data_IF_355128365285
#
_entry.id   IF_355128365285
#
_cell.length_a   1.000
_cell.length_b   1.000
_cell.length_c   1.000
_cell.angle_alpha   90.00
_cell.angle_beta   90.00
_cell.angle_gamma   90.00
#
_symmetry.space_group_name_H-M   'P 1'
#
loop_
_entity.id
_entity.type
_entity.pdbx_description
1 polymer ?
#
# COMPACT_ATOMS: atom_id res chain seq x y z
N UNK A 1 -31.82 -78.42 27.46
CA UNK A 1 -30.74 -79.20 28.98
C UNK A 1 -30.27 -78.33 29.53
N UNK A 2 -30.62 -77.58 30.31
CA UNK A 2 -29.73 -76.47 31.54
C UNK A 2 -30.44 -74.99 31.05
N UNK A 3 -31.64 -75.06 32.04
CA UNK A 3 -31.71 -73.48 32.71
C UNK A 3 -30.52 -73.29 33.12
N UNK A 4 -30.68 -71.93 34.08
CA UNK A 4 -31.30 -71.03 34.64
C UNK A 4 -30.05 -70.35 35.27
N UNK A 5 -29.97 -68.70 35.13
CA UNK A 5 -29.71 -67.49 36.52
C UNK A 5 -29.14 -66.45 35.86
N UNK A 6 -29.33 -65.21 35.48
CA UNK A 6 -30.56 -64.70 36.54
C UNK A 6 -30.58 -63.19 36.39
N UNK A 7 -31.39 -62.33 37.06
CA UNK A 7 -32.29 -61.30 36.93
C UNK A 7 -30.94 -60.04 37.14
N UNK A 8 -31.25 -58.59 36.97
CA UNK A 8 -32.38 -57.48 37.07
C UNK A 8 -31.62 -56.14 36.31
N UNK A 9 -32.29 -55.41 36.02
CA UNK A 9 -33.60 -54.84 36.16
C UNK A 9 -33.73 -53.68 34.69
N UNK A 10 -35.22 -54.26 34.19
CA UNK A 10 -36.18 -52.84 34.78
C UNK A 10 -35.73 -51.69 34.20
N UNK A 11 -36.92 -50.59 33.34
CA UNK A 11 -37.82 -50.61 32.80
C UNK A 11 -37.92 -49.91 31.48
N UNK A 12 -38.50 -49.62 30.53
CA UNK A 12 -39.67 -49.43 30.08
C UNK A 12 -39.55 -48.18 29.23
N UNK A 13 -39.94 -47.42 28.11
CA UNK A 13 -40.97 -47.32 27.33
C UNK A 13 -40.56 -45.62 27.07
N UNK A 14 -40.24 -45.36 25.65
CA UNK A 14 -40.83 -45.48 24.44
C UNK A 14 -42.26 -44.56 24.73
N UNK A 15 -42.87 -44.08 24.06
CA UNK A 15 -42.45 -42.41 23.43
C UNK A 15 -43.14 -40.90 23.59
N UNK A 16 -43.54 -39.69 22.66
CA UNK A 16 -43.03 -39.66 21.54
C UNK A 16 -41.91 -37.90 21.47
N UNK A 17 -41.66 -37.79 20.74
CA UNK A 17 -40.53 -36.95 20.26
C UNK A 17 -41.22 -35.99 19.32
N UNK A 18 -41.90 -35.78 19.35
CA UNK A 18 -42.94 -34.79 18.71
C UNK A 18 -43.37 -33.18 18.81
N UNK A 19 -43.19 -32.93 20.14
CA UNK A 19 -43.36 -31.88 20.82
C UNK A 19 -42.22 -30.81 21.33
N UNK A 20 -40.59 -31.11 20.98
CA UNK A 20 -39.73 -30.42 21.14
C UNK A 20 -39.41 -29.46 19.70
N UNK A 21 -39.77 -29.49 18.60
CA UNK A 21 -39.46 -29.21 17.87
C UNK A 21 -40.03 -27.46 16.90
N UNK A 22 -41.51 -27.24 18.14
CA UNK A 22 -42.06 -25.96 17.74
C UNK A 22 -41.67 -25.15 19.20
N UNK A 23 -40.39 -25.18 19.79
CA UNK A 23 -40.36 -24.05 21.06
C UNK A 23 -38.88 -23.54 20.70
N UNK A 24 -37.99 -24.43 19.56
CA UNK A 24 -36.78 -23.74 19.64
C UNK A 24 -36.53 -22.91 18.56
N UNK A 25 -38.07 -22.96 17.47
CA UNK A 25 -38.07 -22.08 16.15
C UNK A 25 -38.61 -20.35 16.66
N UNK A 26 -38.69 -19.87 17.80
CA UNK A 26 -39.06 -18.63 18.03
C UNK A 26 -38.41 -18.04 18.87
N UNK A 27 -37.09 -18.44 19.07
CA UNK A 27 -35.81 -17.82 20.10
C UNK A 27 -34.39 -17.54 19.13
N UNK A 28 -34.83 -17.26 17.72
CA UNK A 28 -34.01 -16.84 16.57
C UNK A 28 -34.82 -15.58 15.94
N UNK A 29 -36.12 -14.56 16.56
CA UNK A 29 -36.50 -13.74 16.09
C UNK A 29 -35.90 -12.33 16.85
N UNK A 30 -34.53 -12.31 16.80
CA UNK A 30 -33.74 -11.69 18.01
C UNK A 30 -32.24 -11.18 17.62
N UNK A 31 -32.02 -11.98 15.65
CA UNK A 31 -31.11 -10.82 14.98
C UNK A 31 -31.47 -9.58 14.68
N UNK A 32 -30.76 -8.66 15.85
CA UNK A 32 -30.72 -7.45 15.26
C UNK A 32 -30.93 -7.25 14.08
N UNK A 33 -31.15 -6.41 13.12
CA UNK A 33 -30.51 -5.92 11.90
C UNK A 33 -29.55 -4.99 12.37
N UNK A 34 -28.56 -5.63 11.46
CA UNK A 34 -27.42 -4.28 11.91
C UNK A 34 -28.12 -3.76 10.58
N UNK A 35 -28.75 -2.38 11.08
CA UNK A 35 -28.62 -1.20 9.73
C UNK A 35 -27.19 -1.59 9.30
N UNK A 36 -26.94 -1.63 7.99
CA UNK A 36 -25.89 -1.39 7.03
C UNK A 36 -24.76 -0.46 7.90
N UNK A 37 -24.13 0.26 7.82
CA UNK A 37 -23.34 1.46 8.43
C UNK A 37 -23.81 2.46 7.41
N UNK A 38 -24.78 3.33 7.25
CA UNK A 38 -24.87 4.99 6.67
C UNK A 38 -23.59 5.19 6.09
N UNK A 39 -23.53 5.32 4.74
CA UNK A 39 -22.53 5.68 3.89
C UNK A 39 -22.29 7.48 4.67
N UNK A 40 -20.83 7.67 4.79
CA UNK A 40 -20.03 8.78 5.46
C UNK A 40 -20.31 9.98 4.09
N UNK A 41 -21.26 10.76 4.52
CA UNK A 41 -20.85 11.87 3.09
C UNK A 41 -19.96 12.99 3.51
N UNK A 42 -19.65 13.06 2.46
CA UNK A 42 -18.21 14.36 1.94
C UNK A 42 -19.26 15.15 2.41
N UNK A 43 -18.76 16.19 3.55
CA UNK A 43 -19.41 17.44 3.74
C UNK A 43 -18.31 18.73 3.67
N UNK A 44 -16.82 18.75 2.79
CA UNK A 44 -15.85 19.06 2.35
C UNK A 44 -16.08 20.58 1.56
N UNK A 45 -17.32 20.56 0.82
CA UNK A 45 -18.00 21.90 0.15
C UNK A 45 -18.75 22.69 1.05
N UNK A 46 -18.93 22.35 2.06
CA UNK A 46 -19.99 22.86 2.76
C UNK A 46 -19.18 23.47 4.28
N UNK A 47 -17.51 22.77 4.38
CA UNK A 47 -16.35 23.73 5.22
C UNK A 47 -16.78 25.05 5.12
N UNK A 48 -15.96 26.19 6.48
CA UNK A 48 -15.09 27.05 6.05
C UNK A 48 -13.63 26.58 6.84
N UNK A 49 -12.73 26.90 5.49
CA UNK A 49 -11.62 26.94 6.07
C UNK A 49 -10.76 28.21 6.95
N UNK A 50 -10.14 28.17 7.49
CA UNK A 50 -9.29 30.04 8.08
C UNK A 50 -8.25 29.44 8.11
N UNK A 51 -6.96 30.49 8.10
CA UNK A 51 -5.94 30.22 8.57
C UNK A 51 -5.36 31.39 9.86
N UNK A 52 -4.63 30.93 10.98
CA UNK A 52 -4.22 32.11 11.51
C UNK A 52 -2.86 31.50 11.88
N UNK A 53 -2.22 33.16 12.71
CA UNK A 53 -0.80 32.65 12.50
C UNK A 53 -0.34 32.88 14.24
N UNK A 54 1.12 32.28 14.61
CA UNK A 54 1.55 31.97 15.87
C UNK A 54 0.30 33.20 17.20
N UNK A 55 -0.04 34.38 16.61
CA UNK A 55 -0.33 35.47 17.32
C UNK A 55 -1.75 35.21 17.37
N UNK A 56 -2.40 34.39 16.46
CA UNK A 56 -3.73 34.43 16.08
C UNK A 56 -4.17 35.16 15.78
N UNK A 57 -3.36 36.24 14.76
CA UNK A 57 -4.03 36.95 13.51
C UNK A 57 -4.63 36.32 12.59
N UNK A 58 -5.20 36.63 11.92
CA UNK A 58 -5.93 36.13 10.62
C UNK A 58 -4.80 36.52 9.87
N UNK A 59 -4.94 35.35 8.81
CA UNK A 59 -4.29 35.04 7.15
C UNK A 59 -4.78 34.80 6.11
N UNK A 60 -4.85 35.15 5.35
CA UNK A 60 -5.23 35.01 3.74
C UNK A 60 -4.89 33.63 3.17
N UNK A 61 -5.56 32.83 3.14
CA UNK A 61 -5.87 31.45 2.71
C UNK A 61 -6.51 31.37 1.80
N UNK A 62 -5.76 30.78 0.64
CA UNK A 62 -6.67 30.24 -0.60
C UNK A 62 -7.56 28.91 -0.42
N UNK A 63 -8.89 28.85 0.32
CA UNK A 63 -9.26 27.62 0.61
C UNK A 63 -10.12 27.24 -0.54
N UNK A 64 -9.90 28.04 -1.83
CA UNK A 64 -10.43 27.02 -2.92
C UNK A 64 -9.80 25.80 -3.17
N UNK A 65 -8.21 25.80 -3.43
CA UNK A 65 -7.28 24.93 -3.52
C UNK A 65 -7.09 24.07 -2.51
N UNK A 66 -7.60 23.87 -1.54
CA UNK A 66 -7.68 23.20 -0.68
C UNK A 66 -9.07 22.65 -0.92
N UNK A 67 -9.83 22.94 -1.40
CA UNK A 67 -11.76 22.18 -1.83
C UNK A 67 -11.56 21.57 -2.76
N UNK A 68 -10.36 21.54 -4.02
CA UNK A 68 -10.85 21.63 -5.56
C UNK A 68 -10.53 19.90 -6.02
N UNK A 69 -10.18 19.16 -5.20
CA UNK A 69 -10.50 17.58 -5.46
C UNK A 69 -9.06 17.02 -6.06
N UNK A 70 -8.17 18.14 -6.16
CA UNK A 70 -7.03 17.96 -6.73
C UNK A 70 -5.53 18.06 -6.31
N UNK A 71 -5.10 17.20 -6.19
CA UNK A 71 -3.94 16.53 -5.32
C UNK A 71 -2.79 17.25 -6.40
N UNK A 72 -2.68 17.95 -7.34
CA UNK A 72 -1.73 18.37 -8.15
C UNK A 72 -1.85 20.43 -7.95
N UNK A 73 -2.92 20.65 -7.07
CA UNK A 73 -2.99 21.97 -6.59
C UNK A 73 -2.58 22.04 -5.34
N UNK A 74 -1.79 23.50 -5.02
CA UNK A 74 -1.47 23.56 -3.21
C UNK A 74 -1.22 24.68 -2.65
N UNK A 75 -1.16 24.64 -1.37
CA UNK A 75 -1.03 25.79 -0.69
C UNK A 75 0.15 25.63 0.05
N UNK A 76 0.65 27.09 0.47
CA UNK A 76 2.03 27.05 1.58
C UNK A 76 1.38 27.65 2.77
N UNK A 77 1.67 27.04 3.83
CA UNK A 77 1.60 27.45 5.11
C UNK A 77 3.05 27.23 6.21
N UNK A 78 3.14 28.29 6.47
CA UNK A 78 4.17 28.75 7.40
C UNK A 78 4.14 28.00 9.13
N UNK A 79 5.32 27.74 9.16
CA UNK A 79 5.64 26.99 10.63
C UNK A 79 4.65 28.09 11.58
N UNK A 80 3.74 26.94 12.62
CA UNK A 80 3.55 27.91 13.66
C UNK A 80 1.76 28.55 13.06
N UNK A 81 1.99 28.16 12.31
CA UNK A 81 0.07 28.71 11.24
C UNK A 81 -0.95 27.67 12.55
N UNK A 82 -2.02 28.21 12.07
CA UNK A 82 -3.08 26.97 12.70
C UNK A 82 -4.02 27.04 11.57
N UNK A 83 -4.21 25.69 11.03
CA UNK A 83 -5.65 25.99 9.90
C UNK A 83 -6.50 24.89 10.64
N UNK A 84 -7.70 26.44 10.83
CA UNK A 84 -8.97 25.14 11.09
C UNK A 84 -10.30 25.44 10.63
N UNK A 85 -10.38 24.10 10.29
CA UNK A 85 -11.69 23.20 9.45
C UNK A 85 -12.90 23.64 10.39
N UNK A 86 -13.84 24.23 9.76
CA UNK A 86 -15.59 24.17 10.68
C UNK A 86 -16.68 24.02 9.63
N UNK A 87 -17.60 23.29 9.90
CA UNK A 87 -18.81 23.54 9.76
C UNK A 87 -20.20 23.07 10.20
N UNK A 88 -21.66 23.98 9.80
CA UNK A 88 -22.29 24.04 10.88
C UNK A 88 -23.09 22.43 10.86
N UNK A 89 -22.33 21.80 10.03
CA UNK A 89 -23.02 20.18 10.35
C UNK A 89 -21.49 19.06 10.69
N UNK A 90 -21.69 18.59 11.79
CA UNK A 90 -20.71 17.90 12.56
C UNK A 90 -20.11 16.93 11.48
N UNK A 91 -18.79 16.84 11.84
CA UNK A 91 -18.19 15.49 10.69
C UNK A 91 -17.41 14.76 12.05
N UNK A 92 -17.16 13.37 11.57
CA UNK A 92 -16.41 12.17 12.65
C UNK A 92 -15.16 12.11 12.07
N UNK A 93 -14.45 12.44 10.96
CA UNK A 93 -13.42 12.16 10.40
C UNK A 93 -12.78 13.25 9.70
N UNK A 94 -11.76 13.34 9.30
CA UNK A 94 -10.84 14.25 8.66
C UNK A 94 -9.65 13.51 7.56
N UNK A 95 -9.82 13.91 6.39
CA UNK A 95 -8.01 13.47 5.42
C UNK A 95 -7.89 14.72 4.80
N UNK A 96 -6.40 14.64 4.92
CA UNK A 96 -5.77 15.74 4.55
C UNK A 96 -4.69 14.60 3.66
N UNK A 97 -4.15 15.40 2.04
CA UNK A 97 -3.92 15.12 1.18
C UNK A 97 -2.47 16.45 1.74
N UNK A 98 -1.17 15.67 1.94
CA UNK A 98 -0.42 16.65 1.76
C UNK A 98 0.66 16.75 0.66
N UNK A 99 1.34 17.71 0.23
CA UNK A 99 1.97 18.03 -0.99
C UNK A 99 3.59 17.57 -0.85
N UNK A 100 3.51 17.39 0.40
CA UNK A 100 5.21 16.45 0.94
C UNK A 100 4.90 16.10 2.14
N UNK A 101 5.60 14.61 3.32
CA UNK A 101 5.53 14.10 3.96
C UNK A 101 5.27 15.24 5.40
N UNK A 102 4.66 15.75 6.13
CA UNK A 102 4.62 17.00 7.12
C UNK A 102 5.38 16.76 8.07
N UNK A 103 6.23 15.55 8.41
CA UNK A 103 6.57 14.98 9.42
C UNK A 103 5.43 14.92 11.11
N UNK A 104 5.84 15.30 12.17
CA UNK A 104 4.49 15.41 13.23
C UNK A 104 3.61 16.48 13.17
N UNK A 105 3.17 16.83 13.29
CA UNK A 105 1.94 17.78 13.25
C UNK A 105 0.85 17.42 14.51
N UNK A 106 0.24 18.60 15.13
CA UNK A 106 -1.09 18.89 16.08
C UNK A 106 -2.43 18.67 15.26
N UNK A 107 -3.30 18.19 15.86
CA UNK A 107 -4.73 18.19 15.50
C UNK A 107 -5.51 18.87 16.88
N UNK A 108 -6.45 19.77 17.10
CA UNK A 108 -7.11 19.94 18.38
C UNK A 108 -8.47 20.10 17.99
N UNK A 109 -8.97 19.29 18.45
CA UNK A 109 -10.60 19.42 18.28
C UNK A 109 -11.37 18.89 19.80
N UNK A 110 -12.67 19.45 19.95
CA UNK A 110 -13.32 18.99 21.32
C UNK A 110 -12.37 19.57 22.83
N UNK A 111 -11.52 20.67 22.55
CA UNK A 111 -11.14 20.61 24.07
C UNK A 111 -9.43 19.81 24.02
N UNK A 112 -9.86 18.54 23.28
CA UNK A 112 -8.11 17.72 23.04
C UNK A 112 -7.34 18.05 22.07
N UNK A 113 -5.83 17.37 22.08
CA UNK A 113 -5.09 17.60 21.52
C UNK A 113 -3.79 16.71 21.27
N UNK A 114 -4.01 15.79 19.86
CA UNK A 114 -3.14 15.04 19.48
C UNK A 114 -2.34 15.12 18.52
N UNK A 115 -1.12 14.38 19.10
CA UNK A 115 0.10 14.33 17.92
C UNK A 115 0.13 13.28 16.70
N UNK A 116 0.03 13.69 15.59
CA UNK A 116 -0.48 12.85 14.45
C UNK A 116 0.91 12.99 13.69
N UNK A 117 1.18 12.12 12.38
CA UNK A 117 1.98 12.19 11.51
C UNK A 117 3.44 11.58 11.73
N UNK A 118 3.46 10.63 12.69
CA UNK A 118 4.35 9.65 13.33
C UNK A 118 4.98 8.70 12.27
N UNK A 119 3.74 8.39 11.40
CA UNK A 119 4.12 7.02 10.03
C UNK A 119 4.48 7.74 8.96
N UNK A 120 4.57 9.20 8.90
CA UNK A 120 4.60 10.15 7.28
C UNK A 120 3.64 10.11 6.04
N UNK A 121 2.25 9.55 6.65
CA UNK A 121 1.89 9.28 5.50
C UNK A 121 1.66 10.71 4.61
N UNK A 122 1.83 10.75 3.14
CA UNK A 122 1.46 11.69 2.37
C UNK A 122 -0.31 11.86 2.45
N UNK A 123 -0.93 10.64 2.50
CA UNK A 123 -2.40 11.12 2.31
C UNK A 123 -2.89 10.62 4.17
N UNK A 124 -3.64 11.12 4.40
CA UNK A 124 -3.72 11.07 6.16
C UNK A 124 -5.16 10.78 6.67
N UNK A 125 -5.45 9.90 6.69
CA UNK A 125 -7.01 9.76 7.48
C UNK A 125 -6.47 9.97 8.77
N UNK A 126 -7.82 10.65 9.33
CA UNK A 126 -7.84 10.80 10.84
C UNK A 126 -9.39 10.59 11.44
N UNK A 127 -9.00 9.48 12.50
CA UNK A 127 -10.51 9.59 12.87
C UNK A 127 -10.83 10.54 14.25
N UNK A 128 -11.71 11.21 13.80
CA UNK A 128 -11.61 12.22 15.04
C UNK A 128 -13.06 11.80 16.05
N UNK A 129 -13.68 11.08 15.77
CA UNK A 129 -14.46 10.13 17.01
C UNK A 129 -13.95 9.51 17.59
N UNK A 130 -12.89 8.63 17.14
CA UNK A 130 -11.67 7.81 18.00
C UNK A 130 -11.29 8.60 19.01
N UNK A 131 -10.84 9.96 18.41
CA UNK A 131 -9.51 10.30 19.23
C UNK A 131 -10.44 11.61 20.17
N UNK A 132 -11.76 12.04 19.70
CA UNK A 132 -11.83 13.20 20.99
C UNK A 132 -13.44 12.53 21.12
N UNK A 133 -13.93 11.22 21.09
CA UNK A 133 -15.64 10.58 21.70
C UNK A 133 -16.25 11.49 21.03
N UNK A 134 -16.29 12.31 19.93
CA UNK A 134 -17.76 12.53 19.18
C UNK A 134 -17.53 13.13 17.70
N UNK A 135 -17.97 13.32 17.35
CA UNK A 135 -18.09 14.04 16.06
C UNK A 135 -18.04 15.80 16.67
N UNK A 136 -17.34 16.31 15.34
CA UNK A 136 -17.15 17.68 16.05
C UNK A 136 -17.53 18.70 14.77
N UNK A 137 -17.76 20.33 15.52
CA UNK A 137 -18.19 21.19 14.11
C UNK A 137 -16.57 21.64 13.77
N UNK A 138 -15.79 21.67 14.10
CA UNK A 138 -14.68 22.40 14.58
C UNK A 138 -13.53 21.50 14.74
N UNK A 139 -12.10 21.63 13.75
CA UNK A 139 -10.94 21.21 14.34
C UNK A 139 -9.86 22.13 14.20
N UNK A 140 -9.08 21.75 14.61
CA UNK A 140 -7.83 23.15 14.21
C UNK A 140 -6.31 21.78 13.95
N UNK A 141 -5.09 22.07 12.74
CA UNK A 141 -4.61 21.76 12.70
C UNK A 141 -3.34 22.25 12.86
N UNK A 142 -2.31 22.24 13.78
CA UNK A 142 -1.14 23.23 14.05
C UNK A 142 -0.31 22.40 12.96
N UNK A 143 0.47 23.63 12.49
CA UNK A 143 1.45 23.19 11.32
C UNK A 143 3.01 23.98 12.31
N UNK A 144 3.61 22.47 12.28
CA UNK A 144 4.62 22.14 12.92
C UNK A 144 5.90 23.35 12.40
N UNK A 145 6.18 22.98 10.96
CA UNK A 145 7.21 24.07 9.93
C UNK A 145 6.54 23.97 8.97
N UNK A 146 7.06 25.03 7.80
CA UNK A 146 6.75 25.38 6.52
C UNK A 146 6.31 23.79 5.98
N UNK A 147 5.26 23.45 5.63
CA UNK A 147 4.69 22.69 4.30
C UNK A 147 3.72 23.39 3.86
N UNK A 148 3.26 22.22 2.61
CA UNK A 148 2.54 22.55 1.62
C UNK A 148 1.29 21.26 1.49
N UNK A 149 0.09 21.67 1.61
CA UNK A 149 -1.20 20.73 1.96
C UNK A 149 -2.07 21.26 0.38
N UNK A 150 -2.40 20.19 -0.42
CA UNK A 150 -3.09 20.08 -1.63
C UNK A 150 -5.17 19.85 -0.71
N UNK A 151 -5.07 19.30 -0.46
CA UNK A 151 -6.68 19.05 -0.13
C UNK A 151 -7.00 18.58 1.17
N UNK A 152 -8.09 19.16 1.40
CA UNK A 152 -8.88 18.37 2.65
C UNK A 152 -10.01 18.31 2.73
N UNK A 153 -10.72 17.20 3.53
CA UNK A 153 -11.90 16.28 3.09
C UNK A 153 -12.32 16.20 4.88
N UNK A 154 -13.64 16.43 4.92
CA UNK A 154 -14.30 16.49 6.56
C UNK A 154 -15.59 15.41 6.02
N UNK A 155 -15.35 14.87 6.68
CA UNK A 155 -16.23 13.40 6.62
C UNK A 155 -17.69 13.28 7.65
N UNK A 156 -18.84 13.13 7.67
CA UNK A 156 -19.38 12.63 8.67
C UNK A 156 -19.54 11.19 8.90
N UNK A 157 -20.17 11.03 9.86
CA UNK A 157 -20.17 9.34 10.69
C UNK A 157 -20.81 8.76 9.68
N UNK A 158 -19.96 7.19 9.36
CA UNK A 158 -20.26 6.25 8.27
C UNK A 158 -19.39 5.41 7.64
N UNK A 159 -19.79 4.60 6.82
CA UNK A 159 -18.96 3.65 5.70
C UNK A 159 -17.99 4.35 4.91
N UNK A 160 -16.71 4.82 5.04
CA UNK A 160 -16.02 6.27 4.06
C UNK A 160 -15.89 5.46 2.82
N UNK A 161 -15.86 6.51 1.97
CA UNK A 161 -15.28 6.28 0.27
C UNK A 161 -14.50 5.19 0.32
N UNK A 162 -14.41 4.57 -0.81
CA UNK A 162 -13.55 3.16 -1.12
C UNK A 162 -12.15 4.26 -1.71
N UNK A 163 -11.93 5.68 -1.91
CA UNK A 163 -10.92 5.77 -2.60
C UNK A 163 -10.03 6.93 -1.39
N UNK A 164 -10.79 7.14 0.11
CA UNK A 164 -10.11 7.40 1.00
C UNK A 164 -9.24 6.27 2.03
N UNK A 165 -7.91 7.01 1.55
CA UNK A 165 -6.74 6.38 2.32
C UNK A 165 -6.49 6.00 3.59
N UNK A 166 -7.24 5.06 4.26
CA UNK A 166 -6.70 4.00 5.80
C UNK A 166 -5.69 3.48 5.82
N UNK A 167 -4.14 4.36 5.71
CA UNK A 167 -2.82 3.29 5.86
C UNK A 167 -3.01 2.79 7.08
N UNK A 168 -2.41 1.48 6.84
CA UNK A 168 -2.00 1.00 8.14
C UNK A 168 -0.52 1.27 8.06
N UNK A 169 0.67 1.13 9.05
CA UNK A 169 1.70 1.62 9.36
C UNK A 169 3.04 0.25 8.41
N UNK A 170 3.34 1.00 7.89
CA UNK A 170 4.25 -0.61 7.45
C UNK A 170 4.37 -1.95 8.39
N UNK A 171 4.38 -2.77 7.42
CA UNK A 171 4.39 -3.88 8.23
C UNK A 171 5.75 -4.11 9.62
N UNK A 172 5.17 -4.95 10.46
CA UNK A 172 6.33 -5.37 11.20
C UNK A 172 6.99 -6.89 10.69
N UNK A 173 6.61 -7.59 10.36
CA UNK A 173 6.45 -8.83 9.64
C UNK A 173 6.17 -8.95 8.43
N UNK A 174 6.28 -8.84 6.89
CA UNK A 174 6.17 -9.14 5.35
C UNK A 174 5.55 -10.87 5.49
N UNK A 175 4.95 -11.39 5.19
CA UNK A 175 4.62 -12.25 4.18
C UNK A 175 5.50 -12.67 2.78
N UNK A 176 5.10 -11.20 2.27
CA UNK A 176 6.09 -10.61 0.83
C UNK A 176 6.46 -9.81 1.48
N UNK A 177 7.41 -9.44 0.75
CA UNK A 177 8.10 -7.61 0.31
C UNK A 177 8.32 -7.79 -1.00
N UNK A 178 8.02 -6.72 -1.85
CA UNK A 178 8.43 -6.51 -3.45
C UNK A 178 9.11 -5.34 -3.28
N UNK A 179 10.25 -5.70 -3.97
CA UNK A 179 11.48 -4.41 -4.16
C UNK A 179 11.02 -3.92 -5.38
N UNK A 180 9.76 -2.79 -5.74
CA UNK A 180 10.27 -2.15 -6.77
C UNK A 180 11.35 -1.55 -6.72
N UNK A 181 11.50 -0.72 -8.26
CA UNK A 181 12.22 0.04 -8.15
C UNK A 181 11.85 1.63 -8.40
N UNK A 182 10.82 2.07 -9.31
CA UNK A 182 9.88 3.33 -9.73
C UNK A 182 9.02 3.33 -8.98
N UNK A 183 8.41 4.45 -9.19
CA UNK A 183 6.92 4.60 -8.88
C UNK A 183 6.18 4.13 -10.35
N UNK A 184 5.84 3.34 -10.68
CA UNK A 184 4.69 2.52 -11.60
C UNK A 184 5.00 1.08 -11.64
N UNK A 185 6.46 0.93 -11.73
CA UNK A 185 7.09 -1.01 -11.99
C UNK A 185 6.09 -1.71 -11.25
N UNK A 186 5.62 -1.29 -10.06
CA UNK A 186 4.88 -2.19 -9.22
C UNK A 186 3.34 -2.67 -9.74
N UNK A 187 2.87 -1.83 -10.80
CA UNK A 187 1.50 -2.15 -11.57
C UNK A 187 2.33 -2.49 -12.82
N UNK A 188 3.75 -2.37 -13.41
CA UNK A 188 3.98 -2.78 -15.19
C UNK A 188 4.64 -4.58 -14.50
N UNK A 189 5.77 -4.34 -14.49
CA UNK A 189 6.79 -5.39 -14.35
C UNK A 189 6.39 -6.76 -12.94
N UNK A 190 5.09 -6.20 -11.85
CA UNK A 190 4.46 -6.99 -11.16
C UNK A 190 3.24 -6.98 -11.36
N UNK A 191 2.75 -6.86 -12.34
CA UNK A 191 1.31 -6.76 -12.66
C UNK A 191 0.64 -7.90 -12.14
N UNK A 192 -0.45 -8.01 -11.18
CA UNK A 192 -1.11 -8.90 -10.63
C UNK A 192 -0.29 -9.52 -9.14
N UNK A 193 0.93 -9.20 -9.02
CA UNK A 193 1.04 -9.62 -7.78
C UNK A 193 0.56 -9.10 -5.84
N UNK A 194 0.75 -7.64 -6.59
CA UNK A 194 0.07 -7.06 -5.56
C UNK A 194 -2.21 -6.69 -5.45
N UNK A 195 -2.43 -7.07 -6.26
CA UNK A 195 -3.78 -7.20 -6.45
C UNK A 195 -4.07 -8.94 -5.59
N UNK A 196 -3.36 -9.56 -6.21
CA UNK A 196 -3.62 -11.49 -5.79
C UNK A 196 -3.11 -11.21 -4.13
N UNK A 197 -1.75 -10.95 -4.19
CA UNK A 197 -1.51 -11.30 -2.46
C UNK A 197 -2.12 -10.28 -1.12
N UNK A 198 -1.52 -8.79 -1.70
CA UNK A 198 -2.28 -8.10 -0.94
C UNK A 198 -3.82 -7.80 -0.88
N UNK A 199 -4.58 -7.58 -1.70
CA UNK A 199 -5.90 -7.53 -2.31
C UNK A 199 -6.82 -8.74 -1.79
N UNK A 200 -6.61 -9.97 -2.40
CA UNK A 200 -7.14 -11.13 -2.69
C UNK A 200 -7.41 -11.70 -1.29
N UNK A 201 -6.39 -12.69 -1.42
CA UNK A 201 -5.29 -13.19 -0.39
C UNK A 201 -5.79 -12.59 1.68
N UNK A 202 -5.15 -11.15 1.31
CA UNK A 202 -5.16 -10.21 2.32
C UNK A 202 -3.40 -10.93 3.14
N UNK A 203 -2.71 -11.26 2.73
CA UNK A 203 -0.92 -11.15 3.32
C UNK A 203 -0.43 -10.20 3.68
N UNK A 204 0.23 -9.94 4.61
CA UNK A 204 1.18 -8.97 4.77
C UNK A 204 2.35 -8.70 3.75
N UNK A 205 1.92 -7.58 2.94
CA UNK A 205 2.76 -7.36 2.19
C UNK A 205 3.88 -5.87 2.00
N UNK A 206 4.68 -6.37 2.35
CA UNK A 206 5.66 -4.71 2.34
C UNK A 206 6.22 -4.33 0.67
N UNK A 207 5.84 -3.11 0.38
CA UNK A 207 6.12 -2.96 -0.99
C UNK A 207 7.44 -1.98 -0.09
N UNK A 208 8.55 -2.11 -0.87
CA UNK A 208 9.38 -1.11 -1.22
C UNK A 208 10.39 -0.25 -2.49
N UNK A 209 10.01 0.44 -2.31
CA UNK A 209 10.88 1.08 -3.69
C UNK A 209 12.12 1.64 -3.42
N UNK A 210 12.71 1.69 -4.42
CA UNK A 210 14.32 1.41 -4.01
C UNK A 210 14.27 3.37 -4.52
N UNK A 211 13.77 4.01 -5.90
CA UNK A 211 14.12 5.16 -5.68
C UNK A 211 12.75 5.68 -5.33
N UNK A 212 13.29 7.71 -5.04
CA UNK A 212 12.41 8.41 -4.37
C UNK A 212 12.17 9.50 -5.72
N UNK A 213 10.86 10.08 -5.61
CA UNK A 213 10.34 10.83 -6.83
C UNK A 213 9.67 12.46 -6.21
N UNK A 214 10.67 12.53 -5.19
CA UNK A 214 10.26 13.89 -4.12
C UNK A 214 10.52 15.27 -4.30
N UNK A 215 11.15 15.25 -5.60
CA UNK A 215 11.33 16.39 -6.65
C UNK A 215 10.49 16.42 -7.68
N UNK A 216 9.95 15.55 -7.54
CA UNK A 216 8.64 15.13 -8.99
C UNK A 216 6.86 15.52 -8.23
N UNK A 217 5.94 16.67 -7.95
CA UNK A 217 5.42 16.72 -7.15
C UNK A 217 3.66 15.53 -7.34
N UNK A 218 3.61 15.63 -8.64
CA UNK A 218 2.55 14.32 -8.28
C UNK A 218 2.97 12.94 -8.50
N UNK A 219 4.21 12.30 -8.67
CA UNK A 219 4.78 10.77 -8.59
C UNK A 219 4.18 10.38 -7.30
N UNK A 220 4.77 10.80 -6.49
CA UNK A 220 4.22 10.00 -4.87
C UNK A 220 2.49 9.85 -4.64
N UNK A 221 2.31 10.53 -5.04
CA UNK A 221 0.55 10.67 -4.73
C UNK A 221 0.23 9.63 -5.60
N UNK A 222 0.48 9.48 -7.34
CA UNK A 222 0.09 8.44 -7.89
C UNK A 222 0.58 6.94 -7.77
N UNK A 223 2.00 6.87 -7.05
CA UNK A 223 2.50 5.51 -6.43
C UNK A 223 0.96 5.28 -5.39
N UNK A 224 0.73 5.85 -4.25
CA UNK A 224 0.28 5.52 -3.23
C UNK A 224 -1.68 5.66 -3.47
N UNK A 225 -1.76 6.17 -4.73
CA UNK A 225 -3.31 5.74 -5.38
C UNK A 225 -3.36 5.19 -5.91
N UNK A 226 -2.03 4.38 -6.59
CA UNK A 226 -1.70 2.86 -7.38
C UNK A 226 -1.85 2.08 -6.17
N UNK A 227 -1.06 2.09 -5.52
CA UNK A 227 -1.26 1.00 -4.19
C UNK A 227 -2.40 0.48 -3.73
N UNK A 228 -3.25 1.77 -3.20
CA UNK A 228 -4.56 1.80 -2.52
C UNK A 228 -5.84 0.86 -3.28
N UNK A 229 -5.46 1.37 -4.66
CA UNK A 229 -6.95 0.79 -6.13
C UNK A 229 -6.24 -0.47 -5.69
N UNK A 230 -5.22 -1.22 -5.54
CA UNK A 230 -4.94 -2.31 -6.12
C UNK A 230 -4.95 -3.68 -4.74
N UNK A 231 -5.33 -2.72 -3.22
CA UNK A 231 -5.74 -3.57 -2.19
C UNK A 231 -4.21 -3.61 -1.46
N UNK A 232 -3.01 -2.67 -1.72
CA UNK A 232 -2.38 -2.83 -0.50
C UNK A 232 -2.83 -1.83 0.08
N UNK A 233 -2.19 -1.93 1.57
CA UNK A 233 -3.15 -1.16 2.97
C UNK A 233 -1.65 -0.90 4.19
N UNK A 234 -0.59 -1.41 3.90
CA UNK A 234 -0.12 -1.57 4.64
C UNK A 234 1.33 -0.31 4.05
N UNK A 235 1.10 0.98 4.37
CA UNK A 235 2.21 1.69 3.79
C UNK A 235 3.49 1.84 3.51
N UNK A 236 4.31 1.77 1.83
CA UNK A 236 5.21 1.86 1.40
C UNK A 236 7.12 2.30 2.09
N UNK A 237 7.40 1.68 2.01
CA UNK A 237 9.01 2.34 2.11
C UNK A 237 9.58 3.05 0.84
N UNK A 238 9.97 4.17 0.52
CA UNK A 238 10.21 4.63 -0.30
C UNK A 238 11.77 4.89 -0.19
N UNK A 239 12.89 4.42 -0.61
CA UNK A 239 14.35 4.13 -0.65
C UNK A 239 14.74 5.87 -0.90
N UNK A 240 15.79 6.05 -0.26
CA UNK A 240 16.51 7.82 0.29
C UNK A 240 17.21 7.92 -1.25
N UNK A 241 17.39 7.20 -2.57
CA UNK A 241 17.87 7.28 -3.69
C UNK A 241 16.96 8.50 -4.90
N UNK A 242 17.80 8.85 -5.45
CA UNK A 242 16.79 10.02 -6.13
C UNK A 242 16.60 8.83 -7.60
N UNK A 243 15.14 9.34 -8.16
CA UNK A 243 14.94 9.12 -9.59
C UNK A 243 16.21 9.64 -10.52
N UNK A 244 17.11 9.23 -10.43
CA UNK A 244 18.45 10.25 -11.99
C UNK A 244 18.18 9.33 -13.47
N UNK A 245 18.00 10.07 -14.33
CA UNK A 245 17.93 10.06 -15.54
C UNK A 245 19.32 9.17 -16.13
N UNK A 246 20.41 9.33 -15.43
CA UNK A 246 21.59 9.33 -15.58
C UNK A 246 22.26 7.60 -15.06
N UNK A 247 20.79 7.31 -14.61
CA UNK A 247 20.93 5.42 -14.88
C UNK A 247 20.09 4.68 -15.57
N UNK A 248 19.13 5.49 -15.92
CA UNK A 248 18.82 4.78 -17.73
C UNK A 248 20.26 4.34 -18.69
N UNK A 249 20.81 3.30 -19.59
CA UNK A 249 21.36 3.17 -20.17
C UNK A 249 21.35 3.66 -21.58
N UNK A 250 22.86 3.45 -22.01
CA UNK A 250 23.00 4.26 -23.47
C UNK A 250 23.06 2.97 -24.37
N UNK A 251 22.97 4.16 -25.45
CA UNK A 251 23.09 2.70 -26.43
C UNK A 251 24.40 2.21 -26.68
N UNK A 252 24.43 1.09 -26.83
CA UNK A 252 25.26 0.21 -26.96
C UNK A 252 26.18 0.08 -25.75
N UNK A 253 25.23 0.23 -24.57
CA UNK A 253 26.23 -0.03 -23.08
C UNK A 253 25.33 -1.87 -23.02
N UNK A 254 26.46 -2.80 -22.03
CA UNK A 254 26.18 -3.66 -21.77
C UNK A 254 25.27 -3.06 -20.34
N UNK A 255 24.79 -4.61 -20.10
CA UNK A 255 24.19 -4.39 -18.75
C UNK A 255 25.09 -3.91 -17.29
N UNK A 256 26.23 -4.67 -17.65
CA UNK A 256 27.31 -4.70 -16.62
C UNK A 256 28.09 -2.94 -16.44
N UNK A 257 28.31 -2.67 -17.62
CA UNK A 257 28.64 -1.50 -18.01
C UNK A 257 27.54 0.11 -17.46
N UNK A 258 26.15 -0.34 -17.80
CA UNK A 258 25.29 0.17 -16.76
C UNK A 258 25.12 0.21 -15.60
N UNK A 259 25.09 -0.90 -14.86
CA UNK A 259 25.52 -0.93 -13.32
C UNK A 259 26.59 -0.27 -12.92
N UNK A 260 28.05 -0.70 -13.51
CA UNK A 260 28.83 0.42 -12.52
C UNK A 260 28.97 1.69 -12.72
N UNK A 261 28.18 2.63 -13.71
CA UNK A 261 27.29 3.20 -13.96
C UNK A 261 26.59 4.28 -12.90
N UNK A 262 25.60 2.88 -12.54
CA UNK A 262 24.47 3.40 -11.35
C UNK A 262 24.91 3.15 -10.20
N UNK A 263 26.39 2.17 -9.79
CA UNK A 263 26.81 2.08 -8.61
C UNK A 263 27.88 3.42 -8.43
N UNK A 264 27.81 4.16 -8.99
CA UNK A 264 28.88 5.13 -8.93
C UNK A 264 27.79 6.65 -9.20
N UNK A 265 26.79 6.31 -8.91
CA UNK A 265 25.44 7.61 -9.14
C UNK A 265 25.14 7.04 -7.46
N UNK A 266 24.55 6.07 -7.13
CA UNK A 266 23.83 5.75 -6.10
C UNK A 266 24.67 4.63 -4.82
N UNK A 267 26.23 4.63 -4.63
CA UNK A 267 26.99 3.84 -3.82
C UNK A 267 26.74 2.99 -3.92
N UNK A 268 27.64 1.83 -4.25
CA UNK A 268 27.46 0.35 -4.13
C UNK A 268 26.88 0.04 -2.36
N UNK A 269 27.69 -0.24 -1.29
CA UNK A 269 26.85 -0.12 -0.43
C UNK A 269 26.01 0.71 0.35
N UNK A 270 25.69 1.77 -0.37
CA UNK A 270 24.79 2.43 0.63
C UNK A 270 23.39 1.23 -0.06
N UNK A 271 23.28 0.90 -0.84
CA UNK A 271 22.16 0.22 -1.70
C UNK A 271 22.56 -1.10 -1.19
N UNK A 272 23.37 -1.70 -0.49
CA UNK A 272 23.64 -2.84 0.03
C UNK A 272 22.56 -2.70 1.40
N UNK A 273 23.62 -1.53 2.03
CA UNK A 273 22.59 -1.48 3.76
C UNK A 273 21.76 -1.31 3.52
N UNK A 274 20.86 -0.26 2.47
CA UNK A 274 19.71 -0.36 2.27
C UNK A 274 18.89 -1.68 2.27
N UNK A 275 19.25 -2.39 1.16
CA UNK A 275 18.44 -3.67 0.97
C UNK A 275 18.37 -4.50 2.57
N UNK A 276 19.74 -4.70 3.05
CA UNK A 276 20.34 -5.45 4.62
C UNK A 276 18.94 -4.76 5.83
N UNK A 277 18.82 -3.65 5.70
CA UNK A 277 17.94 -3.25 6.76
C UNK A 277 16.58 -3.42 6.71
N UNK A 278 16.17 -3.33 4.82
CA UNK A 278 14.72 -3.56 4.67
C UNK A 278 14.34 -4.84 4.86
N UNK A 279 15.40 -5.78 4.97
CA UNK A 279 15.13 -7.38 4.95
C UNK A 279 15.17 -7.71 6.50
N UNK A 280 16.11 -7.10 7.38
CA UNK A 280 16.37 -6.92 8.64
C UNK A 280 14.71 -6.55 9.52
N UNK A 281 14.57 -5.57 8.95
CA UNK A 281 13.82 -4.61 9.42
C UNK A 281 11.90 -5.51 9.34
N UNK A 282 11.62 -5.95 8.25
CA UNK A 282 10.52 -6.71 7.80
C UNK A 282 10.23 -8.04 7.87
N UNK A 283 11.41 -8.81 7.98
CA UNK A 283 11.60 -10.26 8.29
C UNK A 283 10.69 -11.04 6.93
N UNK A 284 10.73 -10.78 5.88
CA UNK A 284 10.18 -11.28 4.78
C UNK A 284 10.17 -12.70 5.09
N UNK A 285 9.11 -13.17 4.21
CA UNK A 285 9.07 -14.98 4.20
C UNK A 285 9.31 -14.96 2.84
N UNK A 286 8.84 -14.07 1.58
CA UNK A 286 9.30 -14.09 0.57
C UNK A 286 9.46 -12.68 0.19
N UNK A 287 10.77 -12.64 -0.59
CA UNK A 287 11.11 -11.53 -1.58
C UNK A 287 10.70 -11.50 -3.15
N UNK A 288 10.16 -10.64 -4.00
CA UNK A 288 10.28 -10.61 -4.92
C UNK A 288 11.01 -9.02 -5.59
N UNK A 289 11.82 -9.51 -6.27
CA UNK A 289 12.35 -8.12 -7.62
C UNK A 289 12.35 -9.03 -8.80
N UNK A 290 13.51 -7.46 -9.25
CA UNK A 290 13.46 -7.11 -10.72
C UNK A 290 14.11 -8.10 -11.41
N UNK A 291 14.25 -8.03 -12.92
CA UNK A 291 15.08 -9.10 -13.57
C UNK A 291 16.71 -8.43 -13.31
N UNK A 292 18.19 -9.26 -13.24
CA UNK A 292 19.25 -8.83 -13.22
C UNK A 292 19.72 -8.05 -14.27
N UNK A 293 19.04 -8.19 -15.83
CA UNK A 293 19.56 -7.15 -16.81
C UNK A 293 18.36 -6.12 -16.37
N UNK A 294 17.56 -5.10 -15.48
CA UNK A 294 16.38 -4.62 -15.68
C UNK A 294 15.69 -4.45 -16.48
N UNK A 295 15.14 -5.31 -16.95
CA UNK A 295 14.28 -5.84 -17.67
C UNK A 295 14.59 -5.58 -19.53
N UNK A 296 14.27 -3.94 -19.69
CA UNK A 296 14.69 -2.67 -20.29
C UNK A 296 16.32 -2.19 -20.47
N UNK A 297 17.28 -2.61 -19.72
CA UNK A 297 17.96 -2.52 -19.20
C UNK A 297 17.94 -1.18 -18.11
N UNK A 298 17.03 -0.68 -17.35
CA UNK A 298 17.03 0.32 -16.91
C UNK A 298 18.15 -0.23 -15.56
N UNK A 299 19.12 0.88 -15.13
CA UNK A 299 20.46 0.85 -14.66
C UNK A 299 19.61 0.80 -12.90
N UNK A 300 19.19 1.75 -12.66
CA UNK A 300 18.14 1.46 -11.27
C UNK A 300 17.73 0.19 -10.74
N UNK A 301 17.53 -0.30 -11.87
CA UNK A 301 16.53 -1.69 -12.08
C UNK A 301 17.89 -2.45 -12.00
N UNK A 302 18.86 -2.83 -12.26
CA UNK A 302 19.81 -3.35 -12.39
C UNK A 302 20.66 -3.94 -10.76
N UNK A 303 20.57 -2.05 -10.18
CA UNK A 303 21.39 -2.05 -8.99
C UNK A 303 20.29 -2.64 -7.79
N UNK A 304 19.03 -2.26 -8.55
CA UNK A 304 18.39 -3.21 -6.81
C UNK A 304 18.07 -4.35 -6.92
N UNK A 305 18.33 -4.94 -8.22
CA UNK A 305 18.38 -6.99 -7.82
C UNK A 305 19.71 -7.37 -7.77
N UNK A 306 20.98 -6.22 -8.19
CA UNK A 306 22.43 -6.54 -7.70
C UNK A 306 22.27 -6.35 -6.63
N UNK A 307 21.92 -5.34 -5.82
CA UNK A 307 22.18 -5.12 -4.09
C UNK A 307 21.25 -6.19 -3.11
N UNK A 308 20.30 -6.33 -3.78
CA UNK A 308 19.30 -7.53 -2.64
C UNK A 308 19.93 -8.64 -3.23
N UNK A 309 20.60 -9.41 -4.13
CA UNK A 309 21.74 -10.32 -4.17
C UNK A 309 22.42 -10.38 -3.31
N UNK A 310 23.50 -9.19 -3.07
CA UNK A 310 24.75 -9.11 -2.27
C UNK A 310 23.96 -8.70 -0.69
N UNK A 311 22.29 -8.44 -0.17
CA UNK A 311 22.46 -8.19 1.05
C UNK A 311 21.86 -9.52 1.33
N UNK A 312 21.63 -10.79 0.99
CA UNK A 312 20.57 -12.14 1.20
C UNK A 312 21.78 -12.35 2.15
N UNK A 313 23.14 -13.06 2.01
CA UNK A 313 23.96 -13.53 3.35
C UNK A 313 24.49 -12.38 4.50
N UNK A 314 24.56 -11.09 4.16
CA UNK A 314 24.84 -9.86 5.32
C UNK A 314 23.39 -9.63 6.24
N UNK A 315 22.23 -9.67 5.41
CA UNK A 315 21.26 -9.75 6.63
C UNK A 315 21.34 -10.45 7.42
N UNK A 316 21.32 -12.18 7.53
CA UNK A 316 21.60 -12.84 8.42
C UNK A 316 22.74 -13.09 9.20
N UNK A 317 24.26 -12.24 9.06
CA UNK A 317 25.11 -12.29 9.79
C UNK A 317 25.26 -10.51 11.03
N UNK A 318 25.43 -10.67 12.03
CA UNK A 318 25.02 -9.80 13.03
C UNK A 318 26.19 -8.78 13.05
N UNK A 319 26.85 -9.21 12.42
CA UNK A 319 28.18 -8.18 12.50
C UNK A 319 28.10 -7.21 11.20
N UNK A 320 28.07 -7.83 10.21
CA UNK A 320 27.74 -6.89 8.86
C UNK A 320 26.55 -6.05 9.05
N UNK A 321 26.71 -4.68 8.34
CA UNK A 321 25.75 -3.65 8.29
C UNK A 321 25.30 -3.35 10.38
N UNK A 322 26.02 -2.73 11.09
CA UNK A 322 25.54 -2.71 12.45
C UNK A 322 24.06 -1.87 12.71
N UNK A 323 24.15 0.10 11.56
CA UNK A 323 23.22 0.88 12.22
C UNK A 323 21.74 -0.42 11.83
N UNK A 324 21.90 -0.92 10.99
CA UNK A 324 20.39 -1.88 10.76
C UNK A 324 20.44 -3.42 12.15
N UNK A 325 21.49 -3.52 12.92
CA UNK A 325 21.24 -4.38 14.03
C UNK A 325 20.47 -4.37 15.20
N UNK A 326 19.45 -3.28 15.30
CA UNK A 326 18.55 -2.80 16.21
C UNK A 326 16.96 -3.64 15.64
N UNK A 327 17.08 -4.35 14.23
CA UNK A 327 16.06 -5.23 14.05
C UNK A 327 16.36 -6.83 14.35
N UNK A 328 17.24 -6.54 14.50
CA UNK A 328 18.42 -8.13 14.73
C UNK A 328 18.33 -9.13 13.08
N UNK A 329 18.61 -10.06 13.18
CA UNK A 329 19.27 -10.68 11.79
C UNK A 329 18.01 -11.40 11.35
N UNK A 330 18.17 -11.84 9.84
CA UNK A 330 17.38 -12.39 9.47
C UNK A 330 17.93 -12.96 8.26
N UNK A 331 17.14 -14.25 7.95
CA UNK A 331 17.85 -15.69 6.68
C UNK A 331 16.24 -15.64 5.79
N UNK A 332 15.92 -14.65 4.87
CA UNK A 332 15.09 -15.19 4.08
C UNK A 332 14.80 -16.50 3.04
N UNK A 333 13.90 -16.75 3.79
CA UNK A 333 13.36 -18.48 2.88
C UNK A 333 13.03 -18.77 1.78
N UNK A 334 12.68 -17.58 0.75
CA UNK A 334 12.69 -18.20 -0.71
C UNK A 334 13.16 -16.35 -1.01
N UNK A 335 13.45 -15.86 -2.51
CA UNK A 335 13.90 -15.25 -3.38
C UNK A 335 13.68 -15.33 -4.55
N UNK A 336 12.59 -14.40 -5.23
CA UNK A 336 12.38 -14.85 -6.85
C UNK A 336 12.64 -13.44 -7.14
N UNK A 337 13.38 -13.58 -8.55
CA UNK A 337 13.67 -12.70 -9.09
C UNK A 337 12.84 -12.66 -10.79
N UNK A 338 11.92 -11.93 -11.06
CA UNK A 338 11.57 -11.76 -12.35
C UNK A 338 12.29 -12.10 -13.21
N UNK A 339 12.05 -12.90 -14.43
CA UNK A 339 12.29 -13.77 -15.49
C UNK A 339 13.81 -14.40 -15.26
N UNK A 340 13.90 -14.69 -14.03
CA UNK A 340 14.99 -15.50 -13.62
C UNK A 340 14.86 -17.16 -14.19
N UNK A 341 15.99 -17.59 -14.90
CA UNK A 341 15.89 -18.83 -15.53
C UNK A 341 15.62 -20.61 -14.96
N UNK A 342 16.40 -20.25 -13.49
CA UNK A 342 15.96 -21.33 -12.75
C UNK A 342 14.95 -21.18 -11.64
N UNK A 343 14.48 -22.60 -11.99
CA UNK A 343 13.21 -23.15 -10.93
C UNK A 343 11.99 -22.53 -11.40
N UNK A 344 11.71 -21.89 -12.61
CA UNK A 344 10.94 -20.57 -13.25
C UNK A 344 9.03 -21.13 -12.37
N UNK A 345 8.65 -20.58 -11.80
CA UNK A 345 7.49 -20.42 -11.89
C UNK A 345 6.75 -19.38 -12.83
N UNK A 346 5.42 -20.13 -13.13
CA UNK A 346 4.62 -19.38 -13.98
C UNK A 346 2.97 -18.67 -13.71
N UNK A 347 3.19 -17.97 -12.89
CA UNK A 347 1.75 -16.85 -12.73
C UNK A 347 0.44 -16.63 -13.44
N UNK A 348 -0.72 -17.04 -13.27
CA UNK A 348 -1.76 -16.87 -13.69
C UNK A 348 -2.77 -15.93 -13.15
N UNK A 349 -2.53 -14.97 -13.39
CA UNK A 349 -2.71 -13.20 -12.82
C UNK A 349 -4.40 -13.03 -13.51
N UNK A 350 -5.17 -13.88 -14.57
CA UNK A 350 -5.90 -13.30 -15.34
C UNK A 350 -6.88 -14.90 -14.63
N UNK A 351 -7.11 -15.56 -13.56
CA UNK A 351 -8.06 -15.46 -12.78
C UNK A 351 -8.96 -14.41 -12.19
N UNK A 352 -10.27 -14.92 -11.68
CA UNK A 352 -11.23 -14.05 -11.30
C UNK A 352 -10.90 -13.78 -9.77
N UNK A 353 -10.88 -12.41 -9.10
CA UNK A 353 -10.82 -12.21 -7.66
C UNK A 353 -12.02 -12.03 -7.43
N UNK A 354 -12.50 -12.62 -6.33
CA UNK A 354 -13.90 -12.28 -5.40
C UNK A 354 -13.87 -11.03 -4.35
N UNK A 355 -13.00 -10.36 -4.18
CA UNK A 355 -13.12 -9.25 -3.44
C UNK A 355 -12.44 -8.27 -4.44
N UNK A 356 -12.59 -8.18 -5.75
CA UNK A 356 -12.18 -7.16 -6.96
C UNK A 356 -13.80 -7.65 -7.83
N UNK A 357 -14.64 -7.95 -7.49
CA UNK A 357 -16.05 -8.13 -7.87
C UNK A 357 -16.05 -9.06 -9.32
N UNK A 358 -14.78 -9.74 -9.19
CA UNK A 358 -14.66 -10.91 -10.54
C UNK A 358 -13.62 -10.51 -11.78
N UNK A 359 -13.06 -9.33 -11.31
CA UNK A 359 -11.99 -8.96 -12.23
C UNK A 359 -10.75 -9.85 -11.91
N UNK A 360 -9.80 -9.99 -12.87
CA UNK A 360 -8.61 -10.55 -12.34
C UNK A 360 -7.80 -9.82 -12.78
N UNK A 361 -6.80 -10.32 -11.42
CA UNK A 361 -5.33 -9.93 -10.77
C UNK A 361 -4.67 -8.79 -11.75
N UNK A 362 -4.58 -8.78 -13.28
CA UNK A 362 -4.29 -8.42 -14.27
C UNK A 362 -4.99 -6.89 -14.50
N UNK A 363 -6.68 -7.04 -14.61
CA UNK A 363 -7.59 -5.99 -14.56
C UNK A 363 -7.01 -4.80 -13.67
N UNK A 364 -6.64 -5.69 -12.32
CA UNK A 364 -6.58 -4.39 -11.04
C UNK A 364 -5.47 -3.75 -11.51
N UNK A 365 -4.76 -4.29 -11.77
CA UNK A 365 -3.07 -3.80 -11.67
C UNK A 365 -3.49 -2.61 -13.02
N UNK A 366 -4.43 -2.91 -13.83
CA UNK A 366 -4.24 -1.52 -14.81
C UNK A 366 -5.30 -0.89 -14.28
N UNK A 367 -6.39 -0.54 -13.24
CA UNK A 367 -6.70 0.31 -12.23
C UNK A 367 -5.92 0.76 -11.42
N UNK A 368 -4.75 0.17 -10.59
CA UNK A 368 -3.13 0.60 -10.41
C UNK A 368 -3.05 1.56 -11.24
N UNK A 369 -2.51 1.40 -12.46
CA UNK A 369 -1.59 1.73 -13.32
C UNK A 369 -2.02 3.19 -13.64
N UNK A 370 -3.22 3.41 -13.51
CA UNK A 370 -4.43 4.48 -14.25
C UNK A 370 -4.15 5.47 -13.52
N UNK A 371 -4.02 5.25 -11.92
CA UNK A 371 -3.29 6.11 -10.92
C UNK A 371 -1.91 6.70 -11.34
N UNK A 372 -1.08 6.11 -12.53
CA UNK A 372 0.38 6.98 -12.83
C UNK A 372 -0.47 8.26 -14.07
N UNK A 373 -1.07 9.25 -13.95
CA UNK A 373 -1.51 9.97 -14.83
C UNK A 373 -0.10 10.52 -15.79
N UNK A 374 0.53 10.66 -14.65
CA UNK A 374 1.75 11.32 -15.58
C UNK A 374 2.85 10.50 -16.29
N UNK A 375 2.55 9.11 -16.30
CA UNK A 375 3.57 8.07 -16.36
C UNK A 375 2.99 7.77 -17.99
N UNK A 376 1.54 7.55 -18.30
CA UNK A 376 0.77 7.67 -19.56
C UNK A 376 1.57 7.48 -20.83
N UNK A 377 2.36 8.64 -20.79
CA UNK A 377 3.35 8.56 -22.53
C UNK A 377 3.83 7.65 -22.39
N UNK A 378 4.45 6.89 -21.44
CA UNK A 378 5.75 5.40 -21.71
C UNK A 378 5.03 4.74 -22.67
N UNK A 379 5.86 3.91 -23.04
CA UNK A 379 5.60 3.03 -24.10
C UNK A 379 5.22 1.62 -23.57
N UNK A 380 5.16 1.31 -22.27
CA UNK A 380 4.84 -0.07 -21.35
C UNK A 380 3.33 0.40 -21.10
N UNK A 381 2.92 1.31 -21.23
CA UNK A 381 1.34 1.99 -21.05
C UNK A 381 0.31 0.48 -21.77
N UNK A 382 1.25 0.38 -23.32
CA UNK A 382 0.26 -0.17 -24.15
C UNK A 382 0.09 -1.77 -23.60
N UNK A 383 1.04 -2.17 -22.93
CA UNK A 383 0.04 -3.68 -22.29
C UNK A 383 -0.84 -3.39 -21.53
N UNK A 384 -0.99 -2.01 -20.57
CA UNK A 384 -2.23 -2.10 -19.42
C UNK A 384 -3.48 -1.33 -20.70
N UNK A 385 -2.93 -0.26 -21.12
CA UNK A 385 -4.58 0.40 -21.71
C UNK A 385 -4.73 0.12 -23.78
N UNK A 386 -3.56 -0.15 -24.25
CA UNK A 386 -3.63 -0.53 -25.95
C UNK A 386 -2.81 0.33 -26.62
N UNK A 387 -3.14 0.70 -27.45
CA UNK A 387 -2.31 1.18 -28.35
C UNK A 387 -2.70 2.12 -29.15
N UNK A 388 -3.10 3.61 -28.29
CA UNK A 388 -3.32 5.28 -28.35
C UNK A 388 -4.53 4.91 -28.47
N UNK A 389 -5.41 6.34 -28.66
CA UNK A 389 -6.82 6.58 -28.58
C UNK A 389 -7.25 6.08 -29.93
N UNK A 390 -8.51 5.17 -29.65
CA UNK A 390 -9.08 4.61 -30.63
C UNK A 390 -8.41 3.15 -31.04
N UNK A 391 -7.18 3.11 -30.81
CA UNK A 391 -6.95 1.36 -31.02
C UNK A 391 -6.60 0.11 -30.60
N UNK A 392 -7.64 -0.70 -30.74
CA UNK A 392 -7.62 -1.78 -29.52
C UNK A 392 -6.53 -2.42 -29.90
N UNK A 393 -5.10 -2.51 -29.63
CA UNK A 393 -4.27 -3.26 -29.17
C UNK A 393 -4.83 -4.50 -27.67
N UNK A 394 -5.33 -4.72 -27.74
CA UNK A 394 -5.82 -6.66 -27.44
C UNK A 394 -5.22 -7.35 -26.54
N UNK A 395 -4.20 -6.54 -25.17
CA UNK A 395 -4.16 -6.97 -24.24
C UNK A 395 -4.98 -6.95 -23.45
N UNK A 396 -5.57 -7.93 -22.82
CA UNK A 396 -6.42 -8.03 -21.95
C UNK A 396 -6.49 -9.03 -20.76
N UNK A 397 -5.05 -10.29 -21.21
CA UNK A 397 -4.57 -10.78 -19.85
C UNK A 397 -3.24 -10.60 -20.36
N UNK A 398 -2.68 -11.04 -19.18
CA UNK A 398 -1.28 -10.66 -18.14
C UNK A 398 -0.45 -11.79 -19.07
N UNK A 399 -1.25 -13.12 -19.57
CA UNK A 399 -0.61 -14.13 -20.40
C UNK A 399 -0.35 -13.50 -22.00
N UNK A 400 -0.45 -12.56 -22.29
CA UNK A 400 -0.38 -11.87 -23.31
C UNK A 400 0.44 -11.05 -23.32
N UNK A 401 1.46 -10.80 -22.75
CA UNK A 401 2.82 -10.39 -22.78
C UNK A 401 3.57 -10.97 -22.73
N UNK A 402 4.00 -11.65 -23.64
CA UNK A 402 5.57 -11.63 -24.22
C UNK A 402 6.28 -10.91 -23.82
N UNK A 403 6.96 -10.07 -23.59
CA UNK A 403 7.84 -8.93 -23.51
C UNK A 403 7.81 -8.93 -21.74
N UNK A 404 9.24 -9.12 -21.07
CA UNK A 404 9.13 -9.18 -19.80
C UNK A 404 7.71 -8.89 -18.96
N UNK A 405 7.53 -10.13 -19.03
CA UNK A 405 6.08 -10.97 -18.81
C UNK A 405 5.88 -10.75 -17.31
N UNK A 406 5.15 -10.41 -16.95
CA UNK A 406 4.59 -9.93 -15.08
C UNK A 406 4.53 -10.94 -14.82
N UNK A 407 4.03 -12.33 -15.36
CA UNK A 407 3.65 -13.85 -15.47
C UNK A 407 5.28 -14.89 -14.53
N UNK A 408 6.17 -14.38 -15.26
CA UNK A 408 7.43 -15.36 -14.83
C UNK A 408 8.56 -15.06 -14.15
N UNK A 409 8.33 -15.85 -13.12
CA UNK A 409 9.30 -15.63 -12.13
C UNK A 409 10.66 -16.80 -11.90
N UNK A 410 11.33 -16.57 -11.39
CA UNK A 410 12.21 -17.81 -11.01
C UNK A 410 12.64 -17.60 -9.36
N UNK A 411 12.78 -19.16 -8.66
CA UNK A 411 13.45 -18.98 -7.34
C UNK A 411 15.00 -19.00 -7.29
N UNK A 412 15.77 -17.71 -7.21
CA UNK A 412 16.99 -17.28 -7.09
C UNK A 412 17.50 -18.01 -5.88
N UNK A 413 16.97 -18.00 -4.61
CA UNK A 413 17.26 -18.53 -3.56
C UNK A 413 16.49 -18.89 -2.43
N UNK A 414 17.25 -20.25 -1.76
CA UNK A 414 15.73 -20.66 -0.66
C UNK A 414 17.26 -21.16 0.32
N UNK A 415 16.40 -20.34 1.60
CA UNK A 415 16.87 -21.49 3.11
C UNK A 415 15.72 -22.90 3.21
N UNK A 416 15.27 -23.45 2.57
CA UNK A 416 13.59 -24.16 2.91
C UNK A 416 13.53 -25.13 2.01
N UNK A 417 14.14 -25.05 0.30
CA UNK A 417 14.15 -25.54 -0.31
C UNK A 417 12.92 -25.65 -1.73
N UNK A 418 12.44 -25.97 -3.06
CA UNK A 418 11.73 -25.10 -3.99
C UNK A 418 10.43 -25.17 -3.79
N UNK A 419 9.83 -24.80 -4.11
CA UNK A 419 8.06 -25.04 -4.11
C UNK A 419 7.41 -26.31 -4.56
#
# INVERSE_FOLDING_TARGET
MKTLTDHAGRNDRRLPAVLLLFAVLSLFIGAGTEAFPTAAEDISADCTLSLSGKGGEDKALDSGRLLDADYTTYVSLSGEDRLKISSEKAFASIYIIWNKIPGEWTLSAAGTSHTLGQYGYLHEFVDLRERTGTAVNEATVSIPKDITVCDIYAFTEGSLPDWVQVWQPPCQQADLMLFSTHSDDEQLFFAGILPYYAGEIGAAVQVVYLTNHWDVQNRPHEQINGLWTVGVRNYPIVGPFPDDADTLSREGETPEETLQRTLEIFGEDALIAFQVEMIRRFKPQVIVGHDINGEYQHGAHIANTYSLQKALEPAADPQAYPDSAQYGTWSVPKTYIHLWEENKIVMNWDEPLSRFGGKTAFEVSKEGYACHRSQQWTWFTRWLTGTGDGEADTITKASEITRYSPCEYGLYRTTVGPD
#
